data_IF_284849277993
#
_entry.id   IF_284849277993
#
_cell.length_a   1.000
_cell.length_b   1.000
_cell.length_c   1.000
_cell.angle_alpha   90.00
_cell.angle_beta   90.00
_cell.angle_gamma   90.00
#
_symmetry.space_group_name_H-M   'P 1'
#
loop_
_entity.id
_entity.type
_entity.pdbx_description
1 polymer ?
#
# COMPACT_ATOMS: atom_id res chain seq x y z
N UNK A 1 -48.76 -31.48 46.29
CA UNK A 1 -47.31 -31.45 45.82
C UNK A 1 -46.58 -30.97 44.36
N UNK A 2 -46.57 -29.68 44.65
CA UNK A 2 -46.04 -28.52 43.59
C UNK A 2 -44.44 -29.20 43.07
N UNK A 3 -44.33 -29.35 41.97
CA UNK A 3 -43.38 -29.55 40.81
C UNK A 3 -42.60 -28.43 41.21
N UNK A 4 -41.73 -28.23 41.57
CA UNK A 4 -40.45 -26.44 41.44
C UNK A 4 -39.35 -26.96 40.07
N UNK A 5 -39.50 -26.47 39.10
CA UNK A 5 -38.56 -26.76 37.96
C UNK A 5 -37.39 -25.89 38.00
N UNK A 6 -36.43 -26.90 38.14
CA UNK A 6 -34.92 -26.11 38.57
C UNK A 6 -34.62 -25.34 37.15
N UNK A 7 -34.01 -24.25 37.61
CA UNK A 7 -33.89 -23.26 35.87
C UNK A 7 -32.20 -23.51 35.94
N UNK A 8 -31.20 -24.76 34.66
CA UNK A 8 -29.75 -24.58 34.81
C UNK A 8 -29.44 -23.44 35.13
N UNK A 9 -28.18 -23.74 35.42
CA UNK A 9 -26.92 -22.91 36.10
C UNK A 9 -25.74 -22.21 35.38
N UNK A 10 -26.18 -22.15 34.02
CA UNK A 10 -25.53 -21.37 32.76
C UNK A 10 -26.21 -19.95 32.61
N UNK A 11 -27.53 -19.43 33.38
CA UNK A 11 -28.16 -18.35 33.44
C UNK A 11 -27.55 -17.21 34.37
N UNK A 12 -27.21 -18.16 35.07
CA UNK A 12 -26.97 -17.02 36.57
C UNK A 12 -25.57 -16.26 36.80
N UNK A 13 -24.79 -16.58 35.56
CA UNK A 13 -23.37 -16.03 35.35
C UNK A 13 -23.16 -14.59 34.32
N UNK A 14 -24.15 -14.11 33.63
CA UNK A 14 -24.15 -12.77 32.95
C UNK A 14 -23.88 -11.94 33.42
N UNK A 15 -23.75 -11.50 34.62
CA UNK A 15 -23.74 -9.99 35.59
C UNK A 15 -22.46 -9.23 35.80
N UNK A 16 -21.49 -10.12 35.62
CA UNK A 16 -20.31 -9.56 35.59
C UNK A 16 -19.03 -8.99 34.57
N UNK A 17 -19.52 -8.29 33.93
CA UNK A 17 -18.02 -7.79 32.65
C UNK A 17 -18.22 -6.50 33.00
N UNK A 18 -17.94 -6.03 34.29
CA UNK A 18 -17.18 -4.90 34.55
C UNK A 18 -15.87 -4.29 34.99
N UNK A 19 -14.67 -4.31 34.94
CA UNK A 19 -13.01 -4.19 35.25
C UNK A 19 -12.20 -4.91 34.16
N UNK A 20 -12.08 -3.83 32.99
CA UNK A 20 -11.00 -4.54 31.89
C UNK A 20 -10.52 -3.06 31.59
N UNK A 21 -10.81 -2.22 32.12
CA UNK A 21 -10.26 -0.43 31.40
C UNK A 21 -10.05 -0.04 31.65
N UNK A 22 -8.59 -0.69 32.52
CA UNK A 22 -7.53 0.11 32.65
C UNK A 22 -5.95 -0.33 32.60
N UNK A 23 -5.37 -1.16 31.85
CA UNK A 23 -4.85 -2.18 30.90
C UNK A 23 -4.41 -1.49 30.04
N UNK A 24 -5.24 -1.42 28.41
CA UNK A 24 -5.10 -1.71 27.12
C UNK A 24 -4.80 0.32 27.11
N UNK A 25 -4.72 1.30 28.31
CA UNK A 25 -4.44 2.45 28.34
C UNK A 25 -3.08 2.40 28.54
N UNK A 26 -2.42 1.79 29.13
CA UNK A 26 -0.84 1.49 29.47
C UNK A 26 -0.06 0.88 28.10
N UNK A 27 -0.82 -0.31 27.88
CA UNK A 27 0.33 -0.93 26.30
C UNK A 27 -0.20 0.28 25.31
N UNK A 28 -1.38 1.05 25.41
CA UNK A 28 -0.80 2.24 23.80
C UNK A 28 0.14 3.40 24.26
N UNK A 29 0.23 4.13 25.32
CA UNK A 29 1.47 5.24 25.74
C UNK A 29 2.91 4.09 25.74
N UNK A 30 2.67 2.85 26.05
CA UNK A 30 3.73 2.07 26.05
C UNK A 30 4.59 2.01 24.63
N UNK A 31 3.46 1.26 23.75
CA UNK A 31 3.85 0.89 22.24
C UNK A 31 3.97 2.52 21.43
N UNK A 32 3.42 3.53 22.28
CA UNK A 32 3.46 4.86 21.23
C UNK A 32 5.28 5.27 21.99
N UNK A 33 5.73 5.33 23.21
CA UNK A 33 7.05 5.28 23.57
C UNK A 33 8.34 4.71 23.17
N UNK A 34 7.72 3.15 22.59
CA UNK A 34 8.62 2.49 22.16
C UNK A 34 8.54 2.67 20.52
N UNK A 35 7.34 2.82 19.68
CA UNK A 35 7.78 3.87 18.17
C UNK A 35 8.74 5.08 18.18
N UNK A 36 8.28 6.44 19.04
CA UNK A 36 9.12 7.31 19.32
C UNK A 36 10.49 6.94 19.51
N UNK A 37 10.77 6.40 20.22
CA UNK A 37 12.57 5.58 20.56
C UNK A 37 12.66 4.55 19.08
N UNK A 38 12.00 4.09 18.64
CA UNK A 38 12.61 3.44 17.03
C UNK A 38 12.83 4.60 16.53
N UNK A 39 11.77 5.48 15.99
CA UNK A 39 11.96 6.76 14.87
C UNK A 39 13.41 7.42 15.76
N UNK A 40 13.25 7.57 16.72
CA UNK A 40 14.80 8.78 16.87
C UNK A 40 16.13 7.62 16.99
N UNK A 41 15.69 6.18 17.10
CA UNK A 41 16.95 4.94 16.64
C UNK A 41 17.06 5.89 15.54
N UNK A 42 16.10 5.30 14.44
CA UNK A 42 16.08 5.41 13.15
C UNK A 42 16.93 7.05 12.50
N UNK A 43 16.37 7.92 13.08
CA UNK A 43 16.67 9.17 12.91
C UNK A 43 18.35 9.49 13.43
N UNK A 44 18.56 9.10 14.00
CA UNK A 44 20.57 8.95 14.84
C UNK A 44 21.39 7.84 14.04
N UNK A 45 20.64 6.30 13.31
CA UNK A 45 21.27 6.35 11.88
C UNK A 45 21.59 6.69 10.95
N UNK A 46 19.93 7.71 10.20
CA UNK A 46 20.23 8.26 9.61
C UNK A 46 21.50 9.64 9.41
N UNK A 47 21.41 10.51 10.38
CA UNK A 47 22.46 11.50 10.44
C UNK A 47 23.87 10.80 10.81
N UNK A 48 23.95 9.42 11.45
CA UNK A 48 25.45 8.70 10.71
C UNK A 48 26.01 8.72 9.69
N UNK A 49 24.36 8.13 8.50
CA UNK A 49 24.65 7.88 7.57
C UNK A 49 25.13 9.06 6.42
N UNK A 50 24.05 10.32 7.06
CA UNK A 50 24.93 11.17 6.22
C UNK A 50 25.93 11.97 6.87
N UNK A 51 26.70 11.97 7.79
CA UNK A 51 27.68 12.86 8.57
C UNK A 51 29.10 11.63 7.95
N UNK A 52 28.53 10.44 7.50
CA UNK A 52 29.56 8.89 6.81
C UNK A 52 29.96 9.92 5.56
N UNK A 53 28.44 10.20 4.50
CA UNK A 53 28.67 10.96 3.47
C UNK A 53 29.27 11.82 3.03
N UNK A 54 28.79 13.21 3.82
CA UNK A 54 29.81 14.04 3.75
C UNK A 54 30.99 14.27 4.20
N UNK A 55 31.22 13.47 5.23
CA UNK A 55 33.03 13.23 5.57
C UNK A 55 33.39 12.28 4.10
N UNK A 56 33.01 11.62 3.66
CA UNK A 56 33.26 11.23 2.21
C UNK A 56 33.68 11.95 1.22
N UNK A 57 32.86 12.68 1.05
CA UNK A 57 32.71 13.83 0.18
C UNK A 57 33.66 15.31 -0.30
N UNK A 58 33.95 15.69 1.71
CA UNK A 58 34.88 16.23 1.85
C UNK A 58 36.35 15.81 1.48
N UNK A 59 36.57 14.78 1.97
CA UNK A 59 37.99 13.58 1.75
C UNK A 59 38.24 13.50 0.27
N UNK A 60 36.95 13.11 -0.45
CA UNK A 60 37.18 13.15 -2.06
C UNK A 60 37.55 14.72 -2.60
N UNK A 61 36.97 15.69 -2.27
CA UNK A 61 37.46 17.40 -2.69
C UNK A 61 38.31 17.46 -1.80
N UNK A 62 39.31 17.15 -1.17
CA UNK A 62 40.69 17.39 -0.47
C UNK A 62 41.79 16.57 -1.23
N UNK A 63 41.73 15.06 -1.70
CA UNK A 63 42.11 14.58 -2.57
C UNK A 63 42.13 15.42 -3.87
N UNK A 64 41.24 15.39 -4.20
CA UNK A 64 40.95 16.34 -5.60
C UNK A 64 41.85 17.77 -6.00
N UNK A 65 41.74 18.50 -4.59
CA UNK A 65 42.28 19.76 -4.76
C UNK A 65 44.00 19.03 -4.65
N UNK A 66 44.41 18.60 -3.55
CA UNK A 66 46.04 17.92 -3.73
C UNK A 66 46.43 17.68 -4.51
N UNK A 67 45.57 17.03 -5.73
CA UNK A 67 45.87 16.18 -6.90
C UNK A 67 46.21 17.78 -7.93
N UNK A 68 45.09 18.91 -8.21
CA UNK A 68 45.31 19.87 -8.38
C UNK A 68 46.74 20.82 -7.91
N UNK A 69 46.70 21.03 -6.80
CA UNK A 69 47.78 21.86 -6.24
C UNK A 69 49.14 21.20 -6.22
N UNK A 70 49.19 20.01 -6.41
CA UNK A 70 50.39 19.24 -7.06
C UNK A 70 50.66 19.38 -8.78
N UNK A 71 49.80 19.52 -9.71
CA UNK A 71 49.40 19.50 -10.97
C UNK A 71 49.79 21.05 -10.89
N UNK A 72 49.91 21.94 -10.11
CA UNK A 72 50.02 23.41 -10.14
C UNK A 72 51.57 23.61 -9.89
N UNK A 73 51.74 22.92 -8.59
CA UNK A 73 53.45 23.04 -8.48
C UNK A 73 54.40 22.40 -9.46
N UNK A 74 53.85 21.19 -9.99
CA UNK A 74 54.71 20.58 -11.13
C UNK A 74 54.84 21.66 -12.46
N UNK A 75 53.65 22.55 -12.70
CA UNK A 75 53.27 23.10 -13.69
C UNK A 75 54.30 24.48 -13.62
N UNK A 76 54.49 25.22 -12.58
CA UNK A 76 55.26 26.38 -11.38
C UNK A 76 56.94 25.61 -11.63
N UNK A 77 56.95 24.89 -11.13
CA UNK A 77 58.19 23.73 -11.20
C UNK A 77 59.11 23.96 -12.48
N UNK A 78 58.25 23.33 -13.67
CA UNK A 78 58.44 22.82 -14.85
C UNK A 78 58.42 23.55 -16.08
N UNK A 79 57.11 24.43 -15.92
CA UNK A 79 56.61 25.29 -17.08
C UNK A 79 58.25 26.55 -16.84
N UNK A 80 58.86 26.41 -17.63
CA UNK A 80 59.84 27.49 -18.06
C UNK A 80 59.26 28.76 -19.42
N UNK A 81 59.74 29.75 -18.77
CA UNK A 81 58.36 30.41 -19.94
C UNK A 81 58.84 30.86 -20.87
N UNK A 82 58.03 30.05 -22.38
CA UNK A 82 59.07 30.50 -23.77
C UNK A 82 58.19 31.16 -24.43
N UNK A 83 57.22 32.31 -24.12
CA UNK A 83 56.72 33.37 -24.69
C UNK A 83 56.59 34.23 -23.81
N UNK A 84 56.92 34.83 -23.06
CA UNK A 84 56.43 36.30 -23.05
C UNK A 84 57.82 37.10 -23.24
N UNK A 85 58.20 37.54 -24.64
CA UNK A 85 59.14 38.39 -24.77
C UNK A 85 58.10 39.48 -26.04
N UNK A 86 57.41 40.56 -25.55
CA UNK A 86 57.22 42.10 -26.42
C UNK A 86 55.88 42.06 -25.73
N UNK A 87 55.55 42.84 -24.78
CA UNK A 87 55.23 44.19 -24.54
C UNK A 87 55.85 45.21 -23.85
N UNK A 88 56.89 45.98 -24.19
CA UNK A 88 57.32 47.09 -23.84
C UNK A 88 56.87 48.56 -24.01
N UNK A 89 56.08 49.01 -22.69
CA UNK A 89 55.84 50.43 -22.45
C UNK A 89 55.51 51.46 -23.44
N UNK A 90 53.85 51.84 -23.49
CA UNK A 90 53.38 53.08 -23.29
C UNK A 90 52.34 53.27 -22.24
N UNK A 91 52.63 54.17 -21.38
CA UNK A 91 52.06 54.76 -20.73
C UNK A 91 51.23 55.93 -21.40
N UNK A 92 49.92 56.03 -21.72
CA UNK A 92 49.24 57.33 -21.76
C UNK A 92 48.30 57.63 -20.33
N UNK A 93 48.54 58.77 -19.84
CA UNK A 93 47.61 59.11 -18.54
C UNK A 93 46.22 59.66 -19.49
N UNK A 94 44.85 59.97 -19.70
CA UNK A 94 43.67 60.61 -19.55
C UNK A 94 42.72 59.95 -18.52
N UNK A 95 42.34 61.24 -17.38
CA UNK A 95 41.42 61.73 -16.49
C UNK A 95 39.81 62.04 -17.74
N UNK A 96 38.90 61.76 -17.18
CA UNK A 96 37.50 62.46 -17.10
C UNK A 96 36.53 61.81 -17.46
N UNK A 97 35.39 61.93 -16.45
CA UNK A 97 34.13 61.55 -16.33
C UNK A 97 32.81 61.48 -16.70
N UNK A 98 31.65 60.70 -16.48
CA UNK A 98 30.47 60.37 -16.02
C UNK A 98 29.36 59.99 -17.03
N UNK A 99 28.56 59.26 -16.39
CA UNK A 99 26.93 59.12 -16.98
C UNK A 99 26.44 58.05 -18.20
N UNK A 100 25.55 56.76 -16.71
CA UNK A 100 24.33 55.94 -17.09
C UNK A 100 24.18 55.32 -17.98
N UNK A 101 24.17 53.68 -17.42
CA UNK A 101 22.91 53.47 -17.37
C UNK A 101 23.26 51.50 -17.49
N UNK A 102 22.69 50.99 -16.35
CA UNK A 102 22.34 49.63 -16.09
C UNK A 102 21.43 48.46 -16.37
N UNK A 103 21.26 47.70 -16.06
CA UNK A 103 21.97 46.44 -15.13
C UNK A 103 22.14 45.06 -15.65
N UNK A 104 22.49 44.69 -14.45
CA UNK A 104 22.50 42.87 -13.93
C UNK A 104 23.42 42.07 -14.34
N UNK A 105 23.78 41.00 -13.58
CA UNK A 105 24.07 41.13 -12.30
C UNK A 105 25.54 39.71 -12.25
N UNK A 106 26.80 40.20 -11.20
CA UNK A 106 27.36 38.97 -10.37
C UNK A 106 27.91 39.94 -9.13
N UNK A 107 28.31 39.25 -8.18
CA UNK A 107 28.30 39.78 -6.52
C UNK A 107 30.24 39.89 -6.78
N UNK A 108 30.29 40.64 -5.59
CA UNK A 108 31.56 41.42 -5.50
C UNK A 108 32.44 40.65 -4.46
N UNK A 109 33.66 39.95 -4.49
CA UNK A 109 34.85 40.73 -3.42
C UNK A 109 35.36 41.86 -4.33
N UNK A 110 36.29 42.89 -3.70
CA UNK A 110 36.90 42.51 -2.34
C UNK A 110 37.00 43.74 -1.82
N UNK A 111 37.74 43.68 -0.50
CA UNK A 111 38.55 45.07 -0.38
C UNK A 111 39.46 45.05 0.79
N UNK A 112 40.55 44.58 1.13
CA UNK A 112 41.74 44.57 2.08
C UNK A 112 42.31 46.43 2.22
N UNK A 113 42.52 46.51 2.85
CA UNK A 113 42.88 47.55 3.68
C UNK A 113 44.20 47.28 4.74
N UNK A 114 45.25 47.55 4.49
CA UNK A 114 46.17 46.93 5.73
C UNK A 114 46.35 48.48 6.72
N UNK A 115 46.64 48.13 7.84
CA UNK A 115 47.26 49.10 8.98
C UNK A 115 48.13 48.87 10.24
N UNK A 116 48.81 48.60 10.59
CA UNK A 116 49.91 48.89 11.67
C UNK A 116 49.98 47.80 12.42
N UNK A 117 51.37 47.10 12.50
CA UNK A 117 52.59 47.86 13.31
C UNK A 117 52.43 47.55 14.80
N UNK A 118 53.42 46.67 15.21
CA UNK A 118 54.14 46.93 16.36
C UNK A 118 55.08 45.21 16.55
N UNK A 119 56.08 44.90 16.35
CA UNK A 119 57.47 45.42 16.88
C UNK A 119 57.65 44.45 18.22
N UNK A 120 58.91 43.60 18.68
CA UNK A 120 60.30 43.47 18.07
C UNK A 120 60.72 42.49 18.53
N UNK A 121 62.10 41.99 17.86
CA UNK A 121 63.33 42.09 18.11
C UNK A 121 64.12 41.04 17.18
N UNK A 122 65.31 41.58 16.82
CA UNK A 122 66.33 42.02 16.00
C UNK A 122 67.22 40.64 16.31
N UNK A 123 67.52 39.69 15.17
CA UNK A 123 68.91 39.38 14.81
C UNK A 123 69.17 38.81 13.42
N UNK A 124 70.21 39.44 13.11
CA UNK A 124 70.79 39.79 12.04
C UNK A 124 71.66 38.58 11.59
N UNK A 125 71.21 38.15 10.52
CA UNK A 125 71.84 36.63 9.46
C UNK A 125 71.72 36.93 8.18
N UNK A 126 72.28 37.66 7.57
CA UNK A 126 72.85 37.49 5.93
C UNK A 126 72.93 35.98 5.55
N UNK A 127 72.42 35.85 4.95
CA UNK A 127 72.30 34.55 4.04
C UNK A 127 72.63 35.19 2.84
N UNK A 128 73.51 35.69 2.61
CA UNK A 128 74.10 35.26 0.98
C UNK A 128 73.53 34.79 -0.18
N UNK A 129 72.74 35.45 -1.11
CA UNK A 129 72.54 35.04 -2.58
C UNK A 129 74.02 34.74 -3.16
N UNK A 130 74.74 33.84 -2.48
CA UNK A 130 75.50 33.18 -3.47
C UNK A 130 75.09 32.15 -4.10
N UNK A 131 74.58 31.79 -5.34
CA UNK A 131 74.28 30.84 -6.03
C UNK A 131 74.99 31.42 -7.43
N UNK A 132 76.26 30.51 -7.13
CA UNK A 132 77.10 30.50 -8.55
C UNK A 132 77.29 29.37 -8.87
N UNK A 133 76.57 29.24 -9.83
CA UNK A 133 77.03 27.50 -10.92
C UNK A 133 77.15 28.58 -12.06
N UNK A 134 78.70 29.42 -12.03
CA UNK A 134 79.33 29.95 -12.52
C UNK A 134 80.71 29.05 -12.79
N UNK A 135 81.18 27.88 -12.72
CA UNK A 135 82.34 27.22 -13.17
C UNK A 135 82.29 26.48 -14.71
N UNK A 136 82.27 27.50 -15.80
CA UNK A 136 82.98 27.35 -17.18
C UNK A 136 84.16 26.25 -16.54
N UNK A 137 84.75 25.64 -15.74
CA UNK A 137 85.78 24.97 -15.82
C UNK A 137 85.49 23.69 -16.84
N UNK A 138 86.53 23.98 -18.29
CA UNK A 138 86.09 22.67 -19.15
C UNK A 138 86.44 21.15 -18.24
N UNK A 139 85.39 20.43 -18.37
CA UNK A 139 85.19 19.48 -17.86
C UNK A 139 86.79 18.40 -18.55
N UNK A 140 87.13 18.73 -19.89
CA UNK A 140 88.02 18.17 -20.41
C UNK A 140 89.71 18.22 -19.40
N UNK A 141 89.67 19.21 -18.81
CA UNK A 141 90.90 19.72 -17.96
C UNK A 141 91.26 19.03 -16.85
N UNK A 142 90.13 18.01 -16.40
CA UNK A 142 90.12 17.50 -15.18
C UNK A 142 90.72 15.96 -15.26
N UNK A 143 91.58 15.69 -14.01
CA UNK A 143 91.69 13.80 -13.88
C UNK A 143 90.96 13.12 -14.43
N UNK A 144 90.74 12.48 -15.24
CA UNK A 144 89.60 11.20 -15.57
C UNK A 144 89.20 10.51 -14.10
N UNK A 145 89.85 10.02 -12.92
CA UNK A 145 88.89 9.75 -11.84
C UNK A 145 88.22 11.38 -11.40
N UNK A 146 88.63 12.22 -11.37
CA UNK A 146 87.30 13.36 -11.16
C UNK A 146 86.20 13.49 -12.10
N UNK A 147 86.30 13.31 -13.16
CA UNK A 147 85.22 13.29 -13.99
C UNK A 147 84.81 11.95 -13.96
N UNK A 148 85.11 11.04 -13.56
CA UNK A 148 84.34 9.65 -13.12
C UNK A 148 83.05 10.07 -12.02
N UNK A 149 84.39 9.91 -11.00
CA UNK A 149 83.38 11.00 -9.43
C UNK A 149 82.37 11.75 -9.83
N UNK A 150 82.47 12.58 -10.64
CA UNK A 150 81.37 13.81 -11.15
C UNK A 150 80.30 12.70 -11.69
N UNK A 151 80.76 12.22 -12.92
CA UNK A 151 79.63 11.48 -13.57
C UNK A 151 78.91 10.58 -12.52
N UNK A 152 79.36 10.09 -11.61
CA UNK A 152 78.41 8.83 -10.87
C UNK A 152 77.83 9.92 -10.04
N UNK A 153 78.37 10.79 -9.32
CA UNK A 153 77.42 11.69 -8.38
C UNK A 153 76.29 12.16 -9.11
N UNK A 154 76.05 12.36 -10.28
CA UNK A 154 75.13 12.58 -10.87
C UNK A 154 74.25 11.65 -11.74
N UNK A 155 74.80 10.50 -12.02
CA UNK A 155 74.02 9.65 -11.60
C UNK A 155 73.26 9.20 -10.75
N UNK A 156 73.52 9.30 -9.28
CA UNK A 156 73.24 9.19 -8.07
C UNK A 156 72.61 10.25 -8.16
N UNK A 157 72.53 11.33 -8.19
CA UNK A 157 71.63 12.39 -7.94
C UNK A 157 70.42 12.27 -9.13
N UNK A 158 70.54 11.85 -10.18
CA UNK A 158 69.04 11.22 -10.86
C UNK A 158 68.42 10.47 -10.52
N UNK A 159 69.25 9.19 -10.28
CA UNK A 159 68.85 8.22 -9.70
C UNK A 159 67.43 8.46 -7.86
N UNK A 160 68.23 9.94 -7.17
CA UNK A 160 67.87 9.88 -6.00
C UNK A 160 66.25 11.05 -6.45
N UNK A 161 66.44 11.64 -7.46
CA UNK A 161 65.41 12.34 -7.79
C UNK A 161 64.40 11.49 -8.33
N UNK A 162 64.60 10.24 -9.66
CA UNK A 162 63.65 9.24 -9.56
C UNK A 162 62.73 8.87 -8.82
N UNK A 163 64.08 8.39 -7.89
CA UNK A 163 63.55 7.27 -6.18
C UNK A 163 62.30 8.39 -5.64
N UNK A 164 62.77 9.72 -5.72
CA UNK A 164 61.71 10.76 -4.74
C UNK A 164 60.40 10.70 -5.66
N UNK A 165 60.43 11.12 -6.52
CA UNK A 165 59.15 10.85 -7.78
C UNK A 165 58.22 10.00 -7.63
N UNK A 166 58.83 8.46 -7.69
CA UNK A 166 57.93 7.53 -7.18
C UNK A 166 57.65 7.33 -5.73
N UNK A 167 58.26 7.56 -4.85
CA UNK A 167 57.94 7.78 -3.86
C UNK A 167 56.61 8.75 -3.66
N UNK A 168 56.91 10.04 -3.87
CA UNK A 168 55.77 10.77 -4.37
C UNK A 168 54.56 10.22 -4.69
N UNK A 169 54.26 9.77 -5.87
CA UNK A 169 53.61 8.59 -6.62
C UNK A 169 52.85 8.02 -5.59
N UNK A 170 53.64 6.95 -5.07
CA UNK A 170 53.50 5.88 -4.31
C UNK A 170 52.71 6.21 -3.21
N UNK A 171 52.63 7.27 -2.46
CA UNK A 171 52.25 8.09 -1.03
C UNK A 171 51.02 8.91 -1.67
N UNK A 172 50.43 8.76 -2.87
CA UNK A 172 49.24 9.32 -3.33
C UNK A 172 48.23 7.77 -4.07
N UNK A 173 49.00 7.10 -4.79
CA UNK A 173 48.40 5.92 -4.79
C UNK A 173 47.89 5.08 -3.32
N UNK A 174 48.78 5.25 -2.59
CA UNK A 174 48.50 5.01 -1.45
C UNK A 174 47.21 5.44 -0.67
N UNK A 175 47.34 7.09 -0.78
CA UNK A 175 46.09 7.86 -0.65
C UNK A 175 44.93 7.60 -0.89
N UNK A 176 44.23 7.36 -2.00
CA UNK A 176 44.05 6.97 -3.13
C UNK A 176 42.99 5.91 -2.62
N UNK A 177 44.07 4.83 -2.25
CA UNK A 177 43.65 3.31 -2.13
C UNK A 177 43.02 3.35 -0.58
N UNK A 178 43.55 3.83 0.04
CA UNK A 178 43.26 3.96 1.50
C UNK A 178 41.85 4.81 1.72
N UNK A 179 41.36 5.82 0.97
CA UNK A 179 40.11 6.56 0.99
C UNK A 179 39.05 5.41 -0.20
N UNK A 180 39.24 4.77 -0.62
CA UNK A 180 38.71 3.47 -1.56
C UNK A 180 38.09 2.71 -0.60
N UNK A 181 38.98 2.30 -0.04
CA UNK A 181 39.01 0.78 1.40
C UNK A 181 37.98 1.77 1.98
N UNK A 182 38.40 3.00 2.86
CA UNK A 182 37.13 3.69 3.59
C UNK A 182 35.66 3.36 2.87
N UNK A 183 35.83 3.98 1.64
CA UNK A 183 34.59 3.87 0.98
C UNK A 183 33.35 3.12 0.89
N UNK A 184 34.45 1.68 0.84
CA UNK A 184 34.25 0.03 0.69
C UNK A 184 33.66 0.17 2.08
N UNK A 185 34.26 0.10 3.02
CA UNK A 185 33.44 -0.89 4.54
C UNK A 185 32.67 0.67 4.87
N UNK A 186 32.12 1.58 4.41
CA UNK A 186 31.12 2.30 5.11
C UNK A 186 29.83 1.40 3.73
N UNK A 187 30.14 1.79 3.20
CA UNK A 187 29.11 0.83 2.06
C UNK A 187 28.86 -0.52 2.37
N UNK A 188 29.66 -1.62 3.04
CA UNK A 188 29.90 -2.89 3.54
C UNK A 188 28.67 -2.50 5.00
N UNK A 189 29.09 -1.61 5.61
CA UNK A 189 28.28 -1.25 7.08
C UNK A 189 26.83 -0.72 6.43
N UNK A 190 26.72 -0.08 5.54
CA UNK A 190 25.57 0.00 4.99
C UNK A 190 24.26 -0.83 4.58
N UNK A 191 25.17 -1.75 4.09
CA UNK A 191 24.31 -3.32 3.66
C UNK A 191 24.04 -4.47 4.80
N UNK A 192 25.07 -4.01 5.78
CA UNK A 192 24.72 -4.82 6.93
C UNK A 192 23.93 -4.30 7.86
N UNK A 193 23.26 -3.00 7.78
CA UNK A 193 22.17 -2.29 8.65
C UNK A 193 20.96 -2.61 7.87
N UNK A 194 20.99 -2.27 6.53
CA UNK A 194 19.89 -3.01 5.41
C UNK A 194 19.59 -4.26 5.40
N UNK A 195 20.53 -5.06 5.48
CA UNK A 195 20.13 -6.48 5.58
C UNK A 195 19.69 -7.08 7.40
N UNK A 196 19.72 -6.18 8.23
CA UNK A 196 19.53 -6.64 9.50
C UNK A 196 18.19 -6.04 9.70
N UNK A 197 17.73 -5.06 8.94
CA UNK A 197 16.64 -4.19 9.36
C UNK A 197 15.37 -4.60 8.06
N UNK A 198 15.65 -5.57 6.80
CA UNK A 198 15.06 -6.62 6.02
C UNK A 198 14.55 -7.85 6.56
N UNK A 199 15.77 -8.23 7.60
CA UNK A 199 15.65 -9.61 8.35
C UNK A 199 14.43 -9.24 9.48
N UNK A 200 14.49 -8.56 10.06
CA UNK A 200 13.30 -7.82 11.30
C UNK A 200 12.15 -7.86 10.72
N UNK A 201 11.71 -7.19 9.60
CA UNK A 201 10.62 -7.10 8.79
C UNK A 201 10.07 -7.84 8.23
N UNK A 202 10.99 -9.03 7.91
CA UNK A 202 10.61 -10.54 7.43
C UNK A 202 9.38 -11.43 8.50
N UNK A 203 10.66 -11.29 9.61
CA UNK A 203 9.89 -12.43 10.62
C UNK A 203 8.72 -11.77 11.17
N UNK A 204 8.51 -9.96 11.15
CA UNK A 204 7.23 -9.63 11.69
C UNK A 204 6.63 -9.96 10.76
N UNK A 205 5.92 -9.52 9.05
CA UNK A 205 5.80 -10.58 8.37
C UNK A 205 5.27 -11.97 8.36
N UNK A 206 6.49 -12.81 8.96
CA UNK A 206 5.64 -14.32 9.27
C UNK A 206 4.99 -14.05 10.73
N UNK A 207 5.23 -13.27 11.37
CA UNK A 207 4.23 -13.77 12.62
C UNK A 207 2.62 -13.03 12.46
N UNK A 208 2.26 -11.87 11.58
CA UNK A 208 1.15 -11.48 11.21
C UNK A 208 0.86 -12.29 10.01
N UNK A 209 1.50 -13.08 9.27
CA UNK A 209 0.54 -14.19 8.37
C UNK A 209 0.67 -15.18 9.02
N UNK A 210 0.97 -15.96 9.79
CA UNK A 210 0.53 -17.11 10.97
C UNK A 210 -0.51 -16.33 11.75
N UNK A 211 -0.68 -15.08 12.34
CA UNK A 211 -1.58 -14.53 13.12
C UNK A 211 -2.96 -14.71 12.13
N UNK A 212 -3.06 -14.11 10.87
CA UNK A 212 -4.25 -14.36 9.96
C UNK A 212 -4.41 -15.41 9.21
N UNK A 213 -3.49 -16.41 9.12
CA UNK A 213 -3.86 -17.73 9.21
C UNK A 213 -4.75 -18.26 10.27
N UNK A 214 -3.70 -18.03 11.04
CA UNK A 214 -5.17 -18.47 12.49
C UNK A 214 -6.73 -17.79 12.06
N UNK A 215 -6.38 -16.95 12.16
CA UNK A 215 -7.99 -15.98 12.26
C UNK A 215 -8.66 -16.45 10.65
N UNK A 216 -8.32 -16.89 9.73
CA UNK A 216 -8.49 -17.58 8.36
C UNK A 216 -9.32 -19.11 8.67
N UNK A 217 -8.13 -20.02 9.15
CA UNK A 217 -9.13 -20.97 9.87
C UNK A 217 -9.97 -21.19 10.67
N UNK A 218 -10.31 -20.04 11.28
CA UNK A 218 -11.11 -20.04 12.53
C UNK A 218 -12.82 -19.73 11.53
N UNK A 219 -12.60 -18.34 11.21
CA UNK A 219 -13.88 -18.30 10.29
C UNK A 219 -14.13 -19.54 8.93
N UNK A 220 -13.19 -19.99 8.66
CA UNK A 220 -13.62 -21.45 7.60
C UNK A 220 -14.59 -22.29 8.40
N UNK A 221 -14.02 -22.20 9.52
CA UNK A 221 -14.95 -23.55 10.37
C UNK A 221 -16.00 -22.37 11.13
N UNK A 222 -16.51 -21.80 11.25
CA UNK A 222 -17.59 -20.87 11.45
C UNK A 222 -17.82 -21.21 10.30
N UNK A 223 -17.78 -20.81 9.04
CA UNK A 223 -18.69 -20.53 7.62
C UNK A 223 -19.02 -22.07 7.82
N UNK A 224 -18.25 -23.18 7.96
CA UNK A 224 -18.44 -24.69 7.54
C UNK A 224 -19.60 -25.24 8.65
N UNK A 225 -19.71 -24.38 9.83
CA UNK A 225 -20.82 -24.67 10.91
C UNK A 225 -22.05 -24.38 10.57
N UNK A 226 -21.71 -23.01 10.29
CA UNK A 226 -23.12 -22.42 9.61
C UNK A 226 -23.76 -22.99 8.88
N UNK A 227 -23.26 -23.23 7.94
CA UNK A 227 -23.72 -24.17 6.67
C UNK A 227 -24.39 -25.63 6.83
N UNK A 228 -23.67 -26.16 7.70
CA UNK A 228 -24.05 -27.45 8.58
C UNK A 228 -25.61 -27.15 9.30
N UNK A 229 -25.89 -26.03 10.18
CA UNK A 229 -26.47 -25.85 10.80
C UNK A 229 -27.97 -25.32 9.87
N UNK A 230 -27.56 -24.59 8.38
CA UNK A 230 -28.61 -24.33 7.70
C UNK A 230 -29.17 -25.35 7.08
N UNK A 231 -28.61 -26.29 6.76
CA UNK A 231 -28.69 -27.60 5.49
C UNK A 231 -29.01 -28.63 6.28
N UNK A 232 -29.28 -28.11 7.93
CA UNK A 232 -30.02 -29.08 9.11
C UNK A 232 -31.82 -28.31 8.89
N UNK A 233 -31.60 -26.88 9.03
CA UNK A 233 -32.68 -26.65 9.14
C UNK A 233 -33.42 -26.85 7.63
N UNK A 234 -32.92 -26.48 6.31
CA UNK A 234 -33.54 -26.56 5.41
C UNK A 234 -33.87 -28.50 5.37
N UNK A 235 -33.37 -29.49 6.31
CA UNK A 235 -33.72 -30.65 6.18
C UNK A 235 -35.00 -30.45 7.04
N UNK A 236 -34.96 -30.11 8.46
CA UNK A 236 -36.17 -30.39 8.66
C UNK A 236 -37.70 -29.37 8.11
N UNK A 237 -37.18 -28.58 7.59
CA UNK A 237 -37.97 -27.97 6.93
C UNK A 237 -38.57 -28.87 5.75
N UNK A 238 -37.85 -29.56 4.86
CA UNK A 238 -38.19 -30.43 3.80
C UNK A 238 -39.11 -31.66 4.52
N UNK A 239 -38.82 -32.17 6.19
CA UNK A 239 -38.95 -33.38 6.63
C UNK A 239 -40.49 -32.96 6.93
N UNK A 240 -40.82 -31.68 7.22
CA UNK A 240 -42.46 -31.25 8.30
C UNK A 240 -43.40 -30.67 6.94
N UNK A 241 -42.92 -30.95 5.16
CA UNK A 241 -43.43 -31.14 4.11
C UNK A 241 -43.71 -29.95 3.76
N UNK A 242 -42.70 -28.96 4.25
CA UNK A 242 -42.77 -27.16 3.72
C UNK A 242 -41.76 -26.96 2.67
N UNK A 243 -41.79 -26.29 1.57
CA UNK A 243 -40.67 -25.54 1.12
C UNK A 243 -40.74 -24.17 0.69
N UNK A 244 -39.98 -24.02 0.73
CA UNK A 244 -39.08 -22.12 1.11
C UNK A 244 -39.49 -21.75 -0.73
N UNK A 245 -40.67 -21.05 -1.05
CA UNK A 245 -41.38 -20.10 -1.92
C UNK A 245 -40.64 -18.48 -1.87
N UNK A 246 -39.82 -17.92 -2.68
CA UNK A 246 -39.38 -16.97 -2.79
C UNK A 246 -39.41 -16.48 -4.21
N UNK A 247 -39.24 -14.65 -4.57
CA UNK A 247 -38.74 -14.88 -5.76
C UNK A 247 -37.24 -14.80 -5.73
N UNK A 248 -37.29 -15.81 -6.89
CA UNK A 248 -36.06 -16.19 -7.62
C UNK A 248 -35.29 -15.17 -8.79
N UNK A 249 -34.74 -13.78 -8.08
CA UNK A 249 -34.10 -13.42 -8.82
C UNK A 249 -33.09 -14.30 -10.22
N UNK A 250 -34.26 -14.53 -10.88
CA UNK A 250 -33.44 -14.87 -12.33
C UNK A 250 -32.25 -14.01 -12.90
N UNK A 251 -31.43 -13.89 -12.31
CA UNK A 251 -29.75 -13.17 -12.30
C UNK A 251 -29.06 -14.51 -11.87
N UNK A 252 -28.74 -15.24 -12.61
CA UNK A 252 -27.63 -15.75 -13.45
C UNK A 252 -26.33 -15.04 -12.76
N UNK A 253 -25.95 -15.11 -11.13
CA UNK A 253 -24.50 -14.78 -11.35
C UNK A 253 -23.86 -15.77 -11.94
N UNK A 254 -23.45 -15.71 -12.90
CA UNK A 254 -22.35 -16.03 -13.62
C UNK A 254 -21.23 -15.29 -12.63
N UNK A 255 -21.02 -16.07 -11.39
CA UNK A 255 -19.42 -16.01 -10.98
C UNK A 255 -18.72 -16.36 -12.29
N UNK A 256 -18.14 -15.14 -12.94
CA UNK A 256 -16.97 -15.65 -13.89
C UNK A 256 -15.83 -16.08 -13.72
N UNK A 257 -15.15 -17.28 -13.80
CA UNK A 257 -13.79 -17.89 -13.87
C UNK A 257 -13.55 -17.40 -14.62
N UNK A 258 -12.97 -15.74 -13.88
CA UNK A 258 -12.25 -14.86 -14.11
C UNK A 258 -10.44 -15.79 -13.75
N UNK A 259 -9.91 -15.74 -14.85
CA UNK A 259 -8.64 -16.68 -15.17
C UNK A 259 -7.83 -15.50 -13.73
N UNK A 260 -6.51 -16.71 -13.28
CA UNK A 260 -6.18 -16.12 -12.09
C UNK A 260 -5.11 -15.27 -12.02
N UNK A 261 -5.44 -14.39 -12.44
CA UNK A 261 -4.21 -13.05 -12.98
C UNK A 261 -4.61 -11.65 -12.08
N UNK A 262 -5.95 -11.33 -11.95
CA UNK A 262 -5.90 -10.16 -11.72
C UNK A 262 -6.86 -9.63 -9.99
N UNK A 263 -6.47 -10.62 -9.10
CA UNK A 263 -6.98 -10.12 -7.98
C UNK A 263 -6.80 -9.25 -6.83
N UNK A 264 -6.85 -7.81 -7.14
CA UNK A 264 -6.26 -6.67 -6.29
C UNK A 264 -7.29 -6.10 -6.12
N UNK A 265 -8.30 -5.93 -6.86
CA UNK A 265 -8.94 -4.30 -7.26
C UNK A 265 -10.31 -4.35 -5.44
N UNK A 266 -10.91 -5.60 -5.63
CA UNK A 266 -12.53 -5.42 -4.67
C UNK A 266 -12.35 -6.12 -3.50
N UNK A 267 -11.59 -6.31 -2.33
CA UNK A 267 -11.50 -6.48 -1.16
C UNK A 267 -12.41 -5.54 -0.32
N UNK A 268 -12.51 -4.68 -0.56
CA UNK A 268 -12.91 -3.24 1.23
C UNK A 268 -14.94 -3.27 1.00
N UNK A 269 -15.73 -3.99 -0.06
CA UNK A 269 -17.41 -4.76 0.36
C UNK A 269 -17.79 -5.81 1.05
N UNK A 270 -17.25 -5.64 2.80
CA UNK A 270 -18.00 -6.17 3.67
C UNK A 270 -19.22 -5.78 4.15
N UNK A 271 -19.99 -4.86 3.38
CA UNK A 271 -21.32 -4.80 3.55
C UNK A 271 -22.09 -5.97 3.33
N UNK A 272 -22.76 -6.19 4.46
CA UNK A 272 -23.79 -7.33 4.20
C UNK A 272 -25.13 -6.49 3.54
N UNK A 273 -24.78 -7.06 1.76
CA UNK A 273 -26.22 -7.19 1.02
C UNK A 273 -27.25 -8.02 1.57
N UNK A 274 -28.42 -6.39 2.22
CA UNK A 274 -29.74 -6.75 2.27
C UNK A 274 -30.07 -7.89 1.21
N UNK A 275 -30.40 -9.02 1.75
CA UNK A 275 -31.64 -9.95 1.12
C UNK A 275 -32.45 -9.12 0.89
N UNK A 276 -32.80 -8.54 -0.48
CA UNK A 276 -34.46 -8.30 -0.21
C UNK A 276 -35.06 -8.56 -0.85
N UNK A 277 -35.82 -10.22 -0.95
CA UNK A 277 -36.41 -10.38 -1.46
C UNK A 277 -37.13 -11.64 -0.33
N UNK A 278 -38.27 -10.82 -0.48
CA UNK A 278 -39.54 -11.74 0.64
C UNK A 278 -39.57 -13.68 0.56
N UNK A 279 -39.30 -14.05 1.64
CA UNK A 279 -39.14 -15.78 1.25
C UNK A 279 -40.71 -16.54 2.19
N UNK A 280 -40.92 -17.14 1.89
CA UNK A 280 -42.13 -17.55 3.05
C UNK A 280 -42.15 -19.18 2.43
N UNK A 281 -42.83 -19.75 3.81
CA UNK A 281 -42.77 -21.46 3.66
C UNK A 281 -44.34 -21.70 3.47
N UNK A 282 -44.09 -22.59 2.62
CA UNK A 282 -45.65 -23.43 2.15
C UNK A 282 -45.53 -24.85 2.13
N UNK A 283 -47.13 -25.15 2.48
CA UNK A 283 -46.90 -26.94 2.68
C UNK A 283 -46.49 -27.12 0.82
N UNK A 284 -46.14 -28.20 0.35
CA UNK A 284 -45.84 -29.30 -0.92
C UNK A 284 -46.92 -29.16 -1.67
N UNK A 285 -47.81 -29.45 -1.17
CA UNK A 285 -49.28 -29.10 -2.15
C UNK A 285 -49.63 -27.73 -2.86
N UNK A 286 -49.65 -26.58 -1.82
CA UNK A 286 -49.34 -25.12 -1.58
C UNK A 286 -48.57 -24.62 -2.98
N UNK A 287 -47.55 -25.41 -2.49
CA UNK A 287 -46.32 -24.96 -3.62
C UNK A 287 -46.54 -25.13 -4.88
N UNK A 288 -47.13 -26.21 -5.31
CA UNK A 288 -47.21 -27.30 -6.52
C UNK A 288 -48.17 -26.36 -6.86
N UNK A 289 -49.48 -26.10 -6.03
CA UNK A 289 -50.90 -25.49 -6.84
C UNK A 289 -50.29 -23.90 -7.44
N UNK A 290 -49.55 -23.36 -6.38
CA UNK A 290 -48.68 -22.08 -7.40
C UNK A 290 -47.88 -21.96 -8.74
N UNK A 291 -47.29 -23.28 -8.54
CA UNK A 291 -46.50 -23.45 -9.83
C UNK A 291 -47.04 -24.02 -11.12
N UNK A 292 -48.33 -24.61 -11.25
CA UNK A 292 -49.15 -25.18 -11.82
C UNK A 292 -50.10 -23.62 -12.38
N UNK A 293 -49.82 -22.37 -11.86
CA UNK A 293 -50.52 -21.63 -12.16
C UNK A 293 -49.89 -20.88 -13.31
N UNK A 294 -50.40 -20.92 -14.83
CA UNK A 294 -49.86 -19.97 -15.78
C UNK A 294 -49.18 -19.08 -15.87
N UNK A 295 -48.73 -18.46 -14.74
CA UNK A 295 -48.27 -17.00 -14.48
C UNK A 295 -47.01 -16.48 -13.68
N UNK A 296 -46.15 -16.38 -14.47
CA UNK A 296 -44.44 -15.64 -14.02
C UNK A 296 -44.50 -14.57 -12.80
N UNK A 297 -45.70 -14.22 -12.47
CA UNK A 297 -45.83 -13.51 -11.84
C UNK A 297 -45.19 -13.56 -10.46
N UNK A 298 -45.26 -12.19 -9.61
CA UNK A 298 -44.82 -12.52 -8.12
C UNK A 298 -45.63 -13.70 -7.17
N UNK A 299 -45.05 -14.08 -5.72
CA UNK A 299 -46.01 -15.05 -5.33
C UNK A 299 -47.32 -14.13 -4.83
N UNK A 300 -46.94 -13.03 -4.26
CA UNK A 300 -48.35 -11.97 -3.79
C UNK A 300 -49.69 -11.90 -4.72
N UNK A 301 -48.72 -11.99 -6.11
CA UNK A 301 -50.17 -11.69 -7.42
C UNK A 301 -50.25 -13.07 -7.92
N UNK A 302 -49.95 -14.02 -7.75
CA UNK A 302 -49.92 -15.27 -8.04
C UNK A 302 -51.16 -15.78 -6.81
N UNK A 303 -50.80 -15.67 -5.47
CA UNK A 303 -52.03 -15.60 -4.62
C UNK A 303 -53.36 -14.72 -4.54
N UNK A 304 -53.08 -13.60 -5.16
CA UNK A 304 -53.70 -13.10 -5.46
C UNK A 304 -55.11 -13.07 -6.59
N UNK A 305 -54.52 -13.94 -7.53
CA UNK A 305 -55.17 -14.61 -8.56
C UNK A 305 -56.08 -15.76 -8.45
N UNK A 306 -55.32 -16.21 -7.49
CA UNK A 306 -56.13 -17.57 -7.03
C UNK A 306 -57.39 -17.13 -6.26
N UNK A 307 -57.56 -15.87 -5.20
CA UNK A 307 -58.38 -15.76 -4.58
C UNK A 307 -59.38 -14.75 -5.58
N UNK A 308 -59.31 -14.58 -6.60
CA UNK A 308 -60.06 -13.75 -7.52
C UNK A 308 -60.96 -14.80 -8.39
N UNK A 309 -59.98 -16.04 -8.95
CA UNK A 309 -60.79 -17.09 -9.23
C UNK A 309 -61.33 -18.20 -8.11
N UNK A 310 -61.08 -18.03 -7.12
CA UNK A 310 -62.12 -18.94 -5.70
C UNK A 310 -63.51 -18.14 -6.16
N UNK A 311 -63.60 -16.35 -5.30
CA UNK A 311 -64.76 -15.89 -5.72
C UNK A 311 -65.47 -16.00 -7.23
N UNK A 312 -64.92 -15.62 -8.31
CA UNK A 312 -65.52 -16.20 -9.47
C UNK A 312 -66.32 -17.59 -9.25
N UNK A 313 -65.98 -18.73 -9.04
CA UNK A 313 -66.59 -20.08 -8.83
C UNK A 313 -67.23 -19.77 -7.62
N UNK A 314 -67.25 -19.34 -6.56
CA UNK A 314 -68.31 -19.12 -5.60
C UNK A 314 -69.39 -18.56 -6.05
N UNK A 315 -69.36 -17.48 -6.86
CA UNK A 315 -69.98 -16.62 -7.71
C UNK A 315 -70.85 -17.60 -8.69
N UNK A 316 -70.32 -18.37 -9.57
CA UNK A 316 -70.96 -19.36 -10.42
C UNK A 316 -71.76 -20.15 -9.22
N UNK A 317 -71.28 -21.24 -8.12
CA UNK A 317 -71.82 -22.06 -7.73
C UNK A 317 -73.30 -20.81 -6.92
N UNK A 318 -73.22 -20.14 -6.39
CA UNK A 318 -74.01 -19.09 -6.05
C UNK A 318 -75.13 -19.26 -7.09
N UNK A 319 -74.88 -18.55 -8.35
CA UNK A 319 -76.07 -18.52 -9.00
C UNK A 319 -76.50 -19.82 -9.83
N UNK A 320 -76.00 -20.93 -9.75
CA UNK A 320 -76.17 -22.30 -10.14
C UNK A 320 -77.31 -22.59 -9.40
N UNK A 321 -76.60 -22.43 -7.75
CA UNK A 321 -77.98 -22.29 -6.86
C UNK A 321 -79.14 -22.10 -6.92
N UNK A 322 -79.17 -20.70 -7.51
CA UNK A 322 -80.43 -20.07 -6.94
C UNK A 322 -81.21 -19.91 -8.23
N UNK A 323 -80.67 -20.66 -9.53
CA UNK A 323 -80.96 -21.00 -10.69
C UNK A 323 -81.85 -22.65 -10.42
N UNK A 324 -81.45 -23.27 -9.71
CA UNK A 324 -81.80 -24.63 -9.77
C UNK A 324 -82.93 -24.58 -8.72
N UNK A 325 -82.77 -23.53 -7.48
CA UNK A 325 -84.06 -23.23 -6.29
C UNK A 325 -85.02 -22.94 -7.34
N UNK A 326 -85.29 -21.91 -8.42
CA UNK A 326 -86.27 -21.15 -9.72
C UNK A 326 -86.73 -22.70 -10.41
N UNK A 327 -85.48 -23.42 -10.65
CA UNK A 327 -86.19 -24.65 -11.21
C UNK A 327 -86.87 -25.05 -10.58
N UNK A 328 -86.38 -26.04 -9.14
CA UNK A 328 -87.29 -26.73 -8.60
C UNK A 328 -88.75 -26.23 -7.95
N UNK A 329 -88.84 -24.80 -8.37
CA UNK A 329 -90.14 -24.06 -7.70
C UNK A 329 -90.86 -24.39 -8.86
N UNK A 330 -90.37 -23.92 -10.30
CA UNK A 330 -90.84 -23.92 -11.45
C UNK A 330 -91.65 -25.43 -11.51
N UNK A 331 -91.10 -26.04 -11.01
CA UNK A 331 -91.11 -27.73 -11.22
C UNK A 331 -92.62 -28.28 -9.85
N UNK A 332 -92.50 -27.72 -8.62
CA UNK A 332 -93.06 -27.71 -8.21
C UNK A 332 -94.48 -26.97 -8.21
N UNK A 333 -94.93 -25.65 -9.22
CA UNK A 333 -95.44 -24.92 -9.61
C UNK A 333 -96.25 -26.05 -10.57
N UNK A 334 -95.32 -26.97 -11.44
CA UNK A 334 -96.19 -27.93 -12.35
C UNK A 334 -96.55 -28.44 -12.44
N UNK A 335 -95.79 -29.28 -11.14
CA UNK A 335 -96.41 -30.26 -10.52
C UNK A 335 -98.01 -30.06 -9.73
N UNK A 336 -97.92 -28.84 -9.18
CA UNK A 336 -99.53 -28.62 -8.99
C UNK A 336 -100.42 -27.91 -9.68
N UNK A 337 -99.96 -27.31 -10.99
CA UNK A 337 -100.97 -27.09 -11.97
C UNK A 337 -101.31 -28.69 -12.92
N UNK A 338 -100.22 -29.66 -12.82
CA UNK A 338 -100.40 -30.77 -13.77
C UNK A 338 -101.42 -31.83 -12.58
N UNK A 339 -101.87 -31.55 -11.53
CA UNK A 339 -102.58 -32.17 -10.35
C UNK A 339 -104.16 -31.52 -10.95
N UNK A 340 -104.36 -30.45 -11.30
CA UNK A 340 -105.32 -29.92 -11.92
C UNK A 340 -106.43 -29.64 -13.02
N UNK A 341 -105.52 -31.10 -13.90
CA UNK A 341 -106.16 -31.34 -15.17
C UNK A 341 -106.92 -32.85 -14.85
N UNK A 342 -106.35 -33.50 -13.80
CA UNK A 342 -106.85 -34.90 -13.46
C UNK A 342 -107.88 -34.30 -12.44
N UNK A 343 -108.14 -33.59 -11.87
CA UNK A 343 -109.78 -33.25 -11.07
C UNK A 343 -110.64 -32.75 -11.88
N UNK A 344 -110.45 -31.87 -13.10
CA UNK A 344 -111.39 -31.54 -14.18
C UNK A 344 -112.23 -32.54 -14.82
N UNK A 345 -111.18 -33.44 -14.98
CA UNK A 345 -111.60 -34.60 -16.18
C UNK A 345 -112.60 -35.27 -15.40
N UNK A 346 -112.22 -35.70 -13.87
CA UNK A 346 -113.11 -36.36 -13.41
C UNK A 346 -114.83 -35.96 -12.75
N UNK A 347 -115.19 -34.74 -12.88
CA UNK A 347 -116.34 -33.65 -12.63
C UNK A 347 -117.64 -34.02 -13.32
N UNK A 348 -117.46 -35.01 -14.82
CA UNK A 348 -118.49 -34.51 -15.54
C UNK A 348 -119.62 -35.70 -15.56
N UNK A 349 -119.66 -36.67 -14.60
CA UNK A 349 -120.41 -37.75 -14.56
C UNK A 349 -120.85 -38.45 -13.60
N UNK A 350 -122.13 -37.91 -12.55
CA UNK A 350 -122.81 -38.15 -11.69
C UNK A 350 -123.84 -37.06 -11.11
N UNK A 351 -125.05 -36.79 -11.93
CA UNK A 351 -126.36 -36.09 -11.92
C UNK A 351 -127.04 -36.65 -12.86
N UNK A 352 -128.26 -37.61 -12.54
CA UNK A 352 -129.60 -38.43 -13.11
C UNK A 352 -129.02 -39.70 -12.66
N UNK A 353 -130.74 -40.14 -11.81
CA UNK A 353 -131.57 -39.18 -10.99
C UNK A 353 -132.19 -40.53 -10.37
N UNK A 354 -132.87 -39.88 -9.46
CA UNK A 354 -133.91 -40.91 -8.43
C UNK A 354 -134.96 -40.71 -9.02
N UNK A 355 -135.75 -41.90 -9.15
CA UNK A 355 -137.04 -42.18 -8.81
C UNK A 355 -137.26 -43.92 -9.24
#
# INVERSE_FOLDING_TARGET
>A
MPIVRKVPDWMENAGNIGSRRREGKKYAVEDEALDRIAKEAEARLAQRRAARAEARELRLRELEKQQQDQENEEEKQFGTPAFAEAEEDEEEDEDEEEESQEPSPRAAAPTRTPLSRTGALSSAGQFSRRSSEDSTTDDSALPANVREMRAELKELDEKFRKAMITNAQLDNEKATLTFEVELMKDKYTELEETHTQLSKEHRKKCTEYEQLKKVATKLQEEVKALRALLQERDALIQEYGLVVVGEEENGEADIPVKDEDDEFADMDDLTPRKIAVKKALLSQEAADLLSKGAAQDSLDVRLKKFGEEKKELEDQVRRLKLELEEEKNKNRRRKENGLDYDRQSGKAGCSLGSI
#
